data_IF_797945239522
#
_entry.id   IF_797945239522
#
_cell.length_a   1.000
_cell.length_b   1.000
_cell.length_c   1.000
_cell.angle_alpha   90.00
_cell.angle_beta   90.00
_cell.angle_gamma   90.00
#
_symmetry.space_group_name_H-M   'P 1'
#
loop_
_entity.id
_entity.type
_entity.pdbx_description
1 polymer ?
#
# COMPACT_ATOMS: atom_id res chain seq x y z
N UNK A 1 -8.31 5.58 -41.68
CA UNK A 1 -8.19 7.04 -40.62
C UNK A 1 -7.39 6.31 -39.28
N UNK A 2 -6.56 6.29 -38.55
CA UNK A 2 -5.76 5.85 -37.62
C UNK A 2 -6.51 6.77 -36.29
N UNK A 3 -7.39 6.24 -35.29
CA UNK A 3 -7.88 6.30 -34.34
C UNK A 3 -6.71 7.12 -33.20
N UNK A 4 -6.85 8.55 -33.15
CA UNK A 4 -5.85 9.13 -32.18
C UNK A 4 -6.44 9.38 -31.00
N UNK A 5 -7.13 8.61 -30.46
CA UNK A 5 -7.94 8.81 -29.05
C UNK A 5 -7.72 8.30 -27.69
N UNK A 6 -6.17 8.77 -27.59
CA UNK A 6 -5.28 8.71 -26.50
C UNK A 6 -5.58 10.58 -26.10
N UNK A 7 -5.93 11.35 -25.67
CA UNK A 7 -5.56 12.92 -25.20
C UNK A 7 -4.78 12.87 -24.07
N UNK A 8 -3.79 14.13 -24.27
CA UNK A 8 -3.26 14.15 -23.44
C UNK A 8 -3.78 13.41 -21.89
N UNK A 9 -4.85 14.41 -21.66
CA UNK A 9 -5.91 14.38 -20.25
C UNK A 9 -5.63 13.06 -19.78
N UNK A 10 -6.39 12.20 -21.04
CA UNK A 10 -6.38 10.25 -20.97
C UNK A 10 -5.30 10.03 -20.09
N UNK A 11 -4.22 10.37 -20.33
CA UNK A 11 -2.66 9.46 -20.05
C UNK A 11 -2.51 10.34 -19.21
N UNK A 12 -2.35 11.57 -18.74
CA UNK A 12 -2.68 12.01 -16.80
C UNK A 12 -3.28 11.41 -15.97
N UNK A 13 -4.59 11.05 -16.27
CA UNK A 13 -5.59 10.58 -15.22
C UNK A 13 -5.09 9.00 -15.15
N UNK A 14 -4.68 8.24 -16.14
CA UNK A 14 -3.86 7.08 -15.99
C UNK A 14 -2.49 6.82 -15.27
N UNK A 15 -2.22 7.85 -15.31
CA UNK A 15 -0.63 8.02 -14.67
C UNK A 15 -1.19 8.10 -13.26
N UNK A 16 -2.00 9.19 -12.66
CA UNK A 16 -2.83 9.14 -11.64
C UNK A 16 -3.21 8.10 -10.49
N UNK A 17 -4.21 6.93 -11.42
CA UNK A 17 -4.53 6.29 -11.39
C UNK A 17 -3.43 5.05 -11.04
N UNK A 18 -2.28 4.64 -11.88
CA UNK A 18 -1.27 3.96 -11.61
C UNK A 18 -0.44 4.51 -10.17
N UNK A 19 0.10 5.68 -10.39
CA UNK A 19 1.10 6.39 -8.96
C UNK A 19 -0.13 5.96 -7.65
N UNK A 20 -1.28 6.34 -7.74
CA UNK A 20 -2.38 5.66 -6.43
C UNK A 20 -2.23 4.50 -6.20
N UNK A 21 -2.21 3.35 -7.39
CA UNK A 21 -1.85 1.93 -6.92
C UNK A 21 -0.35 1.69 -6.78
N UNK A 22 0.36 2.71 -7.07
CA UNK A 22 1.77 1.69 -6.43
C UNK A 22 1.88 2.42 -5.10
N UNK A 23 1.63 3.98 -4.71
CA UNK A 23 1.60 4.54 -3.57
C UNK A 23 1.14 3.60 -2.34
N UNK A 24 -0.20 2.94 -2.42
CA UNK A 24 -1.51 2.18 -1.63
C UNK A 24 -0.78 1.08 -1.16
N UNK A 25 0.59 0.17 -2.43
CA UNK A 25 0.96 -0.76 -2.44
C UNK A 25 2.78 -0.61 -1.91
N UNK A 26 3.04 0.42 -2.00
CA UNK A 26 4.27 0.99 -1.34
C UNK A 26 3.90 0.94 0.46
N UNK A 27 2.94 1.60 0.89
CA UNK A 27 2.43 1.47 2.00
C UNK A 27 2.41 0.37 2.60
N UNK A 28 1.58 -0.52 1.79
CA UNK A 28 1.47 -1.92 2.60
C UNK A 28 2.47 -2.77 2.61
N UNK A 29 3.67 -2.58 1.73
CA UNK A 29 5.27 -3.23 1.93
C UNK A 29 6.04 -2.68 3.48
N UNK A 30 5.72 -1.44 3.58
CA UNK A 30 6.20 -0.94 4.51
C UNK A 30 5.15 -1.38 5.94
N UNK A 31 4.63 -1.49 5.98
CA UNK A 31 3.29 -1.75 6.91
C UNK A 31 3.47 -3.15 7.56
N UNK A 32 3.71 -4.56 6.27
CA UNK A 32 4.60 -5.69 6.02
C UNK A 32 6.37 -5.77 7.23
N UNK A 33 6.90 -4.46 6.98
CA UNK A 33 8.21 -4.44 7.61
C UNK A 33 8.15 -3.88 8.84
N UNK A 34 6.94 -2.98 9.19
CA UNK A 34 6.95 -2.16 10.55
C UNK A 34 6.38 -3.56 11.84
N UNK A 35 5.49 -4.35 10.83
CA UNK A 35 4.87 -5.62 12.04
C UNK A 35 6.13 -6.45 11.91
N UNK A 36 7.11 -6.91 10.73
CA UNK A 36 7.56 -7.70 11.19
C UNK A 36 8.78 -7.24 12.23
N UNK A 37 9.42 -6.02 11.88
CA UNK A 37 10.07 -5.32 12.71
C UNK A 37 10.26 -5.44 14.21
N UNK A 38 8.60 -4.95 14.55
CA UNK A 38 8.07 -4.39 15.86
C UNK A 38 7.77 -6.29 16.55
N UNK A 39 7.94 -7.60 15.78
CA UNK A 39 7.28 -8.71 16.01
C UNK A 39 8.61 -9.41 16.18
N UNK A 40 9.84 -9.23 15.81
CA UNK A 40 10.84 -10.07 15.24
C UNK A 40 11.17 -11.05 16.41
N UNK A 41 10.84 -10.67 17.66
CA UNK A 41 11.76 -11.48 18.74
C UNK A 41 10.44 -12.86 19.25
N UNK A 42 9.45 -12.46 18.20
CA UNK A 42 8.48 -13.16 18.59
C UNK A 42 8.22 -14.64 18.11
N UNK A 43 7.62 -16.13 18.22
CA UNK A 43 7.43 -17.18 17.89
C UNK A 43 7.35 -17.23 16.37
N UNK A 44 5.73 -16.35 16.26
CA UNK A 44 4.63 -16.43 15.15
C UNK A 44 4.10 -15.34 14.60
N UNK A 45 5.33 -14.27 14.79
CA UNK A 45 5.02 -13.32 13.77
C UNK A 45 5.39 -13.54 12.50
N UNK A 46 5.81 -14.46 11.40
CA UNK A 46 6.05 -15.20 10.19
C UNK A 46 4.55 -15.64 10.09
N UNK A 47 4.16 -15.98 10.94
CA UNK A 47 2.28 -16.65 10.43
C UNK A 47 1.70 -15.78 10.80
N UNK A 48 1.69 -14.95 11.17
CA UNK A 48 0.74 -13.45 10.73
C UNK A 48 1.59 -12.45 9.17
N UNK A 49 2.17 -12.52 9.15
CA UNK A 49 3.08 -12.30 7.98
C UNK A 49 2.66 -13.17 6.92
N UNK A 50 2.58 -14.37 6.69
CA UNK A 50 2.05 -15.48 6.21
C UNK A 50 0.82 -15.42 5.77
N UNK A 51 -0.19 -14.97 6.90
CA UNK A 51 -1.50 -15.42 6.67
C UNK A 51 -2.05 -13.61 5.38
N UNK A 52 -0.99 -12.98 6.47
CA UNK A 52 -0.86 -11.80 5.10
C UNK A 52 -0.65 -11.92 3.40
N UNK A 53 0.34 -13.17 3.33
CA UNK A 53 0.32 -13.36 1.89
C UNK A 53 -0.91 -14.34 1.53
N UNK A 54 -1.48 -15.32 2.72
CA UNK A 54 -2.08 -15.99 2.29
C UNK A 54 -3.89 -15.89 2.40
N UNK A 55 -4.33 -14.00 2.18
CA UNK A 55 -5.07 -13.19 2.58
C UNK A 55 -6.08 -13.40 0.77
N UNK A 56 -6.50 -14.10 0.26
CA UNK A 56 -7.65 -14.51 -0.95
C UNK A 56 -8.18 -13.36 -1.50
N UNK A 57 -8.21 -12.70 -0.50
CA UNK A 57 -9.05 -11.14 -1.12
C UNK A 57 -8.44 -9.63 -0.43
N UNK A 58 -8.62 -8.70 -1.11
CA UNK A 58 -8.33 -7.77 -0.98
C UNK A 58 -8.98 -6.75 -0.13
N UNK A 59 -10.75 -7.75 0.82
CA UNK A 59 -10.91 -7.06 1.80
C UNK A 59 -10.13 -7.71 3.15
N UNK A 60 -10.06 -9.18 2.86
CA UNK A 60 -8.98 -9.97 4.05
C UNK A 60 -8.00 -9.11 4.02
N UNK A 61 -7.04 -8.81 3.21
CA UNK A 61 -5.92 -7.63 3.19
C UNK A 61 -5.70 -6.89 4.06
N UNK A 62 -7.31 -5.70 3.65
CA UNK A 62 -7.54 -4.72 4.51
C UNK A 62 -7.25 -4.74 6.41
N UNK A 63 -8.23 -5.28 6.71
CA UNK A 63 -8.43 -6.04 7.44
C UNK A 63 -7.20 -6.42 8.50
N UNK A 64 -6.70 -7.08 8.04
CA UNK A 64 -5.11 -7.76 8.15
C UNK A 64 -4.36 -6.54 8.33
N UNK A 65 -4.06 -5.34 7.49
CA UNK A 65 -3.85 -4.30 7.61
C UNK A 65 -4.11 -3.24 8.84
N UNK A 66 -4.99 -2.79 8.87
CA UNK A 66 -5.93 -2.31 10.04
C UNK A 66 -5.56 -3.42 11.38
N UNK A 67 -5.07 -4.05 11.61
CA UNK A 67 -4.66 -4.79 12.55
C UNK A 67 -3.67 -4.13 12.74
N UNK A 68 -2.36 -4.96 12.00
CA UNK A 68 -0.94 -4.47 11.87
C UNK A 68 -0.67 -2.99 12.51
N UNK A 69 -1.94 -1.87 11.73
CA UNK A 69 -1.50 -0.25 12.33
C UNK A 69 -2.15 -0.06 13.69
N UNK A 70 -2.59 -0.94 14.15
CA UNK A 70 -3.65 -0.96 15.69
C UNK A 70 -2.68 -1.56 16.70
N UNK A 71 -1.55 -2.92 16.10
CA UNK A 71 -0.59 -3.67 17.06
C UNK A 71 0.54 -2.95 17.08
N UNK A 72 0.80 -2.16 15.69
CA UNK A 72 2.38 -2.16 15.65
C UNK A 72 2.39 0.18 16.24
N UNK A 73 2.98 0.03 16.88
CA UNK A 73 3.09 1.44 17.69
C UNK A 73 3.45 2.79 17.00
N UNK A 74 2.53 3.15 15.58
CA UNK A 74 2.19 4.21 15.29
C UNK A 74 2.11 5.09 15.57
N UNK A 75 3.45 6.44 15.06
CA UNK A 75 2.45 7.92 16.27
C UNK A 75 1.22 8.01 16.09
N UNK A 76 -0.17 8.42 16.80
CA UNK A 76 -1.31 8.50 16.92
C UNK A 76 -1.92 9.65 15.73
N UNK A 77 -0.73 10.59 15.40
CA UNK A 77 -0.60 11.77 14.19
C UNK A 77 -0.51 11.07 13.28
N UNK A 78 0.06 10.31 12.87
CA UNK A 78 0.03 9.10 11.65
C UNK A 78 -1.37 8.08 11.34
N UNK A 79 -1.87 7.86 12.42
CA UNK A 79 -2.87 6.50 12.67
C UNK A 79 -4.21 6.62 11.53
N UNK A 80 -4.72 8.08 11.98
CA UNK A 80 -5.72 8.32 11.30
C UNK A 80 -5.83 8.81 10.11
N UNK A 81 -4.43 9.20 9.76
CA UNK A 81 -3.88 9.06 8.08
C UNK A 81 -3.83 7.57 7.24
N UNK A 82 -3.30 6.50 8.33
CA UNK A 82 -2.95 5.71 7.83
C UNK A 82 -4.75 5.22 7.51
N UNK A 83 -5.22 5.10 8.45
CA UNK A 83 -6.62 4.67 8.59
C UNK A 83 -7.40 5.09 7.25
N UNK A 84 -7.40 6.70 6.82
CA UNK A 84 -8.22 7.17 5.47
C UNK A 84 -7.25 6.91 4.41
N UNK A 85 -5.79 6.42 4.24
CA UNK A 85 -5.43 5.67 3.06
C UNK A 85 -5.73 4.41 2.74
N UNK A 86 -5.31 3.73 3.96
CA UNK A 86 -6.08 2.14 3.61
C UNK A 86 -7.85 2.02 3.20
N UNK A 87 -8.46 2.77 3.41
CA UNK A 87 -9.97 3.05 3.01
C UNK A 87 -9.80 3.25 1.67
N UNK A 88 -9.28 4.69 1.32
CA UNK A 88 -9.25 5.13 -0.18
C UNK A 88 -8.35 4.00 -1.09
N UNK A 89 -7.63 2.82 -0.34
CA UNK A 89 -6.63 2.19 -1.11
C UNK A 89 -8.07 0.96 -1.24
N UNK A 90 -9.19 0.73 -0.66
CA UNK A 90 -10.20 -0.33 -0.63
C UNK A 90 -11.16 0.33 -1.66
N UNK A 91 -11.25 1.91 -1.44
CA UNK A 91 -12.15 2.18 -2.79
C UNK A 91 -11.46 2.12 -4.19
N UNK A 92 -10.56 1.93 -4.10
CA UNK A 92 -9.47 1.81 -5.40
C UNK A 92 -9.44 0.98 -6.02
N UNK A 93 -9.28 -0.62 -5.47
CA UNK A 93 -9.84 -1.93 -5.59
C UNK A 93 -11.05 -2.43 -6.33
N UNK A 94 -12.02 -1.93 -5.50
CA UNK A 94 -12.99 -2.29 -5.23
C UNK A 94 -14.56 -1.69 -5.72
N UNK A 95 -14.25 -0.14 -5.67
CA UNK A 95 -15.67 0.49 -6.24
C UNK A 95 -15.05 1.67 -7.01
N UNK A 96 -13.88 2.04 -7.80
CA UNK A 96 -13.22 2.52 -8.70
C UNK A 96 -13.71 2.00 -9.87
N UNK A 97 -13.71 0.65 -10.24
CA UNK A 97 -13.94 0.69 -11.36
C UNK A 97 -15.47 0.28 -11.82
N UNK A 98 -16.87 0.46 -10.43
CA UNK A 98 -17.88 0.40 -10.68
C UNK A 98 -18.43 1.97 -10.59
N UNK A 99 -17.75 2.64 -10.01
CA UNK A 99 -18.10 4.25 -9.55
C UNK A 99 -17.69 4.79 -11.11
N UNK A 100 -16.46 4.88 -11.56
CA UNK A 100 -15.82 5.66 -12.23
C UNK A 100 -15.48 5.09 -13.36
N UNK A 101 -15.40 3.62 -13.56
CA UNK A 101 -15.51 3.04 -14.76
C UNK A 101 -15.14 3.19 -16.51
N UNK A 102 -16.36 2.64 -17.51
CA UNK A 102 -15.98 3.60 -18.61
C UNK A 102 -16.11 4.90 -18.44
N UNK A 103 -16.59 5.65 -17.72
CA UNK A 103 -17.16 6.85 -17.12
C UNK A 103 -16.25 7.92 -16.99
N UNK A 104 -15.24 7.68 -16.24
CA UNK A 104 -14.42 8.05 -16.13
C UNK A 104 -13.25 9.04 -16.97
N UNK A 105 -13.68 9.12 -18.54
CA UNK A 105 -13.10 9.82 -19.50
C UNK A 105 -13.99 11.50 -19.97
N UNK A 106 -15.05 11.24 -19.01
CA UNK A 106 -16.39 12.00 -19.22
C UNK A 106 -16.16 13.40 -18.44
N UNK A 107 -16.24 14.36 -19.09
CA UNK A 107 -15.50 15.65 -18.58
C UNK A 107 -16.21 16.21 -17.19
N UNK A 108 -17.49 15.68 -16.92
CA UNK A 108 -18.19 15.96 -15.58
C UNK A 108 -17.36 14.88 -14.62
N UNK A 109 -16.77 14.05 -14.51
CA UNK A 109 -16.15 13.01 -13.73
C UNK A 109 -14.75 13.00 -13.41
N UNK A 110 -13.83 13.29 -14.48
CA UNK A 110 -12.90 13.46 -14.63
C UNK A 110 -12.16 14.52 -13.68
N UNK A 111 -12.10 15.60 -13.46
CA UNK A 111 -11.81 16.43 -12.64
C UNK A 111 -11.85 15.93 -11.29
N UNK A 112 -12.94 15.38 -10.93
CA UNK A 112 -12.88 14.93 -9.28
C UNK A 112 -12.36 13.43 -9.29
N UNK A 113 -12.43 12.55 -10.01
CA UNK A 113 -11.30 11.70 -9.87
C UNK A 113 -9.92 11.98 -9.87
N UNK A 114 -9.73 12.45 -10.58
CA UNK A 114 -8.26 12.83 -11.07
C UNK A 114 -7.71 13.98 -9.56
N UNK A 115 -8.44 15.01 -8.81
CA UNK A 115 -8.35 15.36 -7.32
C UNK A 115 -8.44 14.12 -6.32
N UNK A 116 -9.03 13.47 -6.27
CA UNK A 116 -9.31 12.44 -5.26
C UNK A 116 -8.23 11.52 -5.44
N UNK A 117 -7.76 11.14 -7.03
CA UNK A 117 -6.48 10.53 -6.73
C UNK A 117 -5.19 10.91 -6.40
N UNK A 118 -4.82 12.15 -6.50
CA UNK A 118 -3.83 13.41 -6.47
C UNK A 118 -3.58 13.21 -4.69
N UNK A 119 -5.07 13.63 -4.24
CA UNK A 119 -4.97 14.28 -2.60
C UNK A 119 -4.77 12.47 -2.16
N UNK A 120 -4.55 11.33 -2.72
CA UNK A 120 -4.42 10.09 -2.24
C UNK A 120 -3.14 9.65 -2.39
N UNK A 121 -2.83 10.11 -3.67
CA UNK A 121 -1.36 9.63 -3.84
C UNK A 121 -0.29 10.88 -2.66
N UNK A 122 -0.79 12.14 -2.36
CA UNK A 122 0.43 13.01 -1.56
C UNK A 122 0.16 12.24 -0.45
N UNK A 123 -1.24 11.87 0.67
CA UNK A 123 -1.59 11.55 1.61
C UNK A 123 0.29 10.14 1.78
N UNK A 124 -0.39 9.08 0.80
CA UNK A 124 0.65 7.89 0.88
C UNK A 124 2.01 8.38 0.93
N UNK A 125 2.39 8.97 0.05
CA UNK A 125 3.84 9.66 -0.41
C UNK A 125 4.30 9.82 0.80
N UNK A 126 3.60 10.79 1.81
CA UNK A 126 3.89 11.66 3.20
C UNK A 126 3.89 10.49 3.64
N UNK A 127 2.89 9.22 4.31
CA UNK A 127 2.97 8.86 5.40
C UNK A 127 4.22 7.71 5.10
N UNK A 128 4.39 7.25 3.77
CA UNK A 128 5.63 6.42 3.15
C UNK A 128 6.74 7.16 3.56
N UNK A 129 7.05 8.34 3.56
CA UNK A 129 8.14 9.10 3.56
C UNK A 129 8.83 9.21 5.30
N UNK A 130 7.20 9.87 5.97
CA UNK A 130 7.63 9.56 7.65
C UNK A 130 7.90 7.77 8.15
N UNK A 131 7.03 7.01 7.44
CA UNK A 131 6.89 5.28 7.88
C UNK A 131 8.45 5.13 8.10
N UNK A 132 9.40 5.38 6.73
CA UNK A 132 10.35 4.81 6.13
C UNK A 132 11.39 4.99 6.69
N UNK A 133 11.91 6.67 7.45
CA UNK A 133 12.66 7.15 8.36
C UNK A 133 12.75 6.23 9.65
N UNK A 134 11.51 6.05 10.45
CA UNK A 134 11.22 5.59 11.56
C UNK A 134 11.29 3.93 11.64
N UNK A 135 10.58 3.46 10.22
CA UNK A 135 11.52 2.07 10.17
C UNK A 135 12.96 2.16 10.00
N UNK A 136 13.22 2.34 9.69
CA UNK A 136 14.74 2.58 9.22
C UNK A 136 15.52 2.34 10.49
N UNK A 137 15.03 3.74 11.73
CA UNK A 137 15.67 3.57 12.73
C UNK A 137 15.36 2.62 13.48
N UNK A 138 14.18 2.28 13.39
CA UNK A 138 13.73 0.56 13.92
C UNK A 138 14.48 -0.25 13.32
N UNK A 139 14.73 -0.49 12.56
CA UNK A 139 15.62 -1.73 11.89
C UNK A 139 17.04 -1.77 12.49
N UNK A 140 17.49 -0.23 12.70
CA UNK A 140 19.08 0.05 12.81
C UNK A 140 19.11 -0.21 14.82
N UNK A 141 18.41 -0.38 15.17
CA UNK A 141 18.21 -0.46 16.76
C UNK A 141 18.18 -1.68 17.22
N UNK A 142 16.94 -2.99 16.17
CA UNK A 142 17.06 -3.92 16.55
C UNK A 142 18.36 -4.82 16.10
N UNK A 143 18.76 -4.35 14.50
CA UNK A 143 20.12 -4.75 14.23
C UNK A 143 21.16 -5.03 15.30
N UNK A 144 21.53 -5.01 16.64
CA UNK A 144 22.18 -5.53 17.38
C UNK A 144 22.14 -6.65 17.58
N UNK A 145 21.07 -7.08 17.32
CA UNK A 145 20.81 -9.12 16.38
C UNK A 145 20.95 -9.65 15.30
N UNK A 146 22.16 -9.21 14.74
CA UNK A 146 22.26 -9.45 12.86
C UNK A 146 21.51 -10.60 12.53
N UNK A 147 20.75 -11.89 13.10
CA UNK A 147 20.02 -12.42 13.08
C UNK A 147 18.51 -12.15 12.12
N UNK A 148 17.87 -11.11 12.77
CA UNK A 148 16.70 -10.14 12.28
C UNK A 148 16.57 -9.72 11.72
N UNK A 149 17.71 -8.92 10.81
CA UNK A 149 17.73 -7.65 9.76
C UNK A 149 17.22 -8.89 9.01
N UNK A 150 18.52 -9.93 8.78
CA UNK A 150 18.12 -10.61 7.36
C UNK A 150 17.07 -11.36 7.83
N UNK A 151 16.19 -11.74 8.78
CA UNK A 151 14.73 -12.27 8.67
C UNK A 151 13.80 -11.66 8.42
N UNK A 152 13.90 -10.19 8.67
CA UNK A 152 13.08 -8.98 8.11
C UNK A 152 13.07 -8.94 6.95
N UNK A 153 14.20 -8.45 5.85
CA UNK A 153 14.74 -8.20 4.63
C UNK A 153 14.35 -9.78 4.26
N UNK A 154 14.29 -10.80 4.49
CA UNK A 154 14.02 -11.74 3.33
C UNK A 154 12.66 -12.53 3.51
N UNK A 155 11.49 -11.33 4.33
CA UNK A 155 10.24 -12.15 4.81
C UNK A 155 9.64 -10.50 3.71
N UNK A 156 10.35 -9.51 3.59
CA UNK A 156 9.59 -8.43 2.67
C UNK A 156 10.17 -8.57 1.05
N UNK A 157 11.33 -9.24 0.82
CA UNK A 157 11.49 -10.17 -0.80
C UNK A 157 10.84 -10.87 -1.03
N UNK A 158 9.98 -11.70 0.13
CA UNK A 158 9.49 -12.69 -0.53
C UNK A 158 7.94 -12.32 -1.13
N UNK A 159 7.78 -11.04 0.14
CA UNK A 159 6.34 -10.07 0.06
C UNK A 159 6.32 -9.88 -1.59
N UNK A 160 7.34 -9.03 -2.18
CA UNK A 160 7.35 -8.53 -3.08
C UNK A 160 7.42 -9.75 -4.26
N UNK A 161 8.26 -10.58 -4.32
CA UNK A 161 8.64 -11.71 -5.29
C UNK A 161 6.89 -12.70 -5.23
N UNK A 162 6.33 -12.93 -3.88
CA UNK A 162 4.60 -14.12 -4.00
C UNK A 162 4.07 -13.14 -4.55
N UNK A 163 3.57 -11.51 -4.82
CA UNK A 163 2.99 -10.79 -5.56
C UNK A 163 3.28 -10.40 -6.87
N UNK A 164 4.64 -10.63 -7.61
CA UNK A 164 4.72 -10.34 -9.15
C UNK A 164 3.94 -11.64 -9.68
N UNK A 165 4.31 -12.89 -8.99
CA UNK A 165 3.53 -14.30 -9.60
C UNK A 165 2.24 -13.99 -9.77
N UNK A 166 1.30 -13.45 -8.33
CA UNK A 166 -0.52 -13.27 -8.80
C UNK A 166 -0.41 -12.37 -9.68
N UNK A 167 -0.16 -10.79 -10.27
CA UNK A 167 -0.13 -10.04 -11.13
C UNK A 167 0.29 -10.85 -12.41
N UNK A 168 1.25 -12.01 -12.61
CA UNK A 168 1.43 -12.93 -13.90
C UNK A 168 0.89 -13.67 -14.50
N UNK A 169 -0.19 -14.12 -13.50
CA UNK A 169 -1.63 -15.31 -13.71
C UNK A 169 -2.50 -14.69 -14.46
#
# INVERSE_FOLDING_TARGET
MKDSRFSYVDHELYTQLGGAFFHCQSLQTLMVGYYATAHSGSIDWQATVNELFAAGTSRQIQAQLLKVVREVEIPESLQSQMEYVLLERLWLLHSFHFECGPSIFSDSLQPEVGERLEALIFQAQRLIEHLQDDLMQRQLKSAEKESDVLRITASIDNFLTARRMLVSS
#
